data_IF_090386830636
#
_entry.id   IF_090386830636
#
_cell.length_a   1.000
_cell.length_b   1.000
_cell.length_c   1.000
_cell.angle_alpha   90.00
_cell.angle_beta   90.00
_cell.angle_gamma   90.00
#
_symmetry.space_group_name_H-M   'P 1'
#
loop_
_entity.id
_entity.type
_entity.pdbx_description
1 polymer ?
#
# COMPACT_ATOMS: atom_id res chain seq x y z
N UNK A 1 7.88 -19.30 3.40
CA UNK A 1 9.05 -18.08 3.85
C UNK A 1 9.76 -17.57 2.45
N UNK A 2 10.58 -18.26 2.18
CA UNK A 2 11.32 -18.42 0.98
C UNK A 2 10.50 -17.66 -0.42
N UNK A 3 9.65 -18.09 -0.40
CA UNK A 3 9.02 -17.69 -1.80
C UNK A 3 8.74 -15.81 -1.27
N UNK A 4 8.16 -15.69 0.08
CA UNK A 4 7.92 -14.01 0.43
C UNK A 4 9.24 -13.27 0.43
N UNK A 5 10.66 -13.83 0.20
CA UNK A 5 12.25 -13.06 0.11
C UNK A 5 12.11 -12.55 -0.82
N UNK A 6 11.92 -13.52 -1.98
CA UNK A 6 12.22 -12.64 -3.27
C UNK A 6 11.37 -12.43 -4.43
N UNK A 7 10.28 -12.69 -3.88
CA UNK A 7 9.00 -12.03 -4.78
C UNK A 7 8.70 -10.82 -4.88
N UNK A 8 8.78 -10.06 -5.98
CA UNK A 8 8.84 -9.05 -6.36
C UNK A 8 7.75 -8.13 -6.05
N UNK A 9 7.39 -7.35 -5.03
CA UNK A 9 6.11 -6.67 -4.56
C UNK A 9 6.31 -5.06 -5.09
N UNK A 10 5.71 -4.54 -5.79
CA UNK A 10 5.43 -2.68 -5.75
C UNK A 10 4.65 -2.27 -4.81
N UNK A 11 5.11 -1.66 -4.20
CA UNK A 11 4.02 -0.77 -3.54
C UNK A 11 3.86 0.37 -3.81
N UNK A 12 2.19 1.37 -4.54
CA UNK A 12 2.13 2.80 -5.21
C UNK A 12 1.55 3.32 -3.75
N UNK A 13 2.32 4.66 -3.68
CA UNK A 13 2.17 5.28 -2.07
C UNK A 13 2.75 4.76 -1.02
N UNK A 14 3.32 5.82 -0.49
CA UNK A 14 3.87 5.92 1.07
C UNK A 14 3.47 6.47 2.13
N UNK A 15 2.31 6.57 2.06
CA UNK A 15 1.44 7.19 3.10
C UNK A 15 0.89 6.56 4.25
N UNK A 16 -0.33 6.72 4.91
CA UNK A 16 -0.34 5.78 5.96
C UNK A 16 -0.78 4.50 5.66
N UNK A 17 -1.35 4.03 4.55
CA UNK A 17 -1.50 2.50 3.99
C UNK A 17 0.16 2.23 3.66
N UNK A 18 0.44 2.35 2.75
CA UNK A 18 1.78 1.49 2.22
C UNK A 18 2.75 2.06 2.83
N UNK A 19 3.31 2.68 3.46
CA UNK A 19 4.68 2.85 4.48
C UNK A 19 4.31 1.94 5.45
N UNK A 20 3.26 1.63 6.21
CA UNK A 20 2.91 0.72 7.31
C UNK A 20 2.80 -0.88 6.87
N UNK A 21 2.10 -0.89 5.55
CA UNK A 21 2.33 -2.23 5.31
C UNK A 21 3.85 -2.43 4.69
N UNK A 22 4.12 -1.68 3.73
CA UNK A 22 5.42 -2.04 3.37
C UNK A 22 6.49 -2.35 4.96
N UNK A 23 6.19 -1.64 5.61
CA UNK A 23 7.34 -2.35 7.22
C UNK A 23 6.78 -2.93 7.63
N UNK A 24 5.33 -4.03 7.27
CA UNK A 24 5.15 -4.79 7.88
C UNK A 24 5.39 -6.25 6.66
N UNK A 25 5.07 -5.95 5.75
CA UNK A 25 6.07 -6.77 5.18
C UNK A 25 7.64 -6.65 4.79
N UNK A 26 8.10 -6.11 5.08
CA UNK A 26 9.89 -6.08 5.19
C UNK A 26 10.37 -6.98 6.62
N UNK A 27 9.44 -6.31 7.77
CA UNK A 27 9.37 -7.19 9.08
C UNK A 27 8.77 -8.98 8.74
N UNK A 28 8.10 -9.15 8.39
CA UNK A 28 7.50 -10.56 8.02
C UNK A 28 8.86 -11.65 6.69
N UNK A 29 9.47 -10.52 6.34
CA UNK A 29 10.75 -11.35 5.42
C UNK A 29 10.81 -10.84 4.68
N UNK A 30 9.71 -10.08 3.93
CA UNK A 30 10.02 -9.61 2.52
C UNK A 30 10.87 -8.90 1.86
N UNK A 31 11.86 -9.22 1.06
CA UNK A 31 13.49 -8.77 0.73
C UNK A 31 13.04 -7.65 -0.76
N UNK A 32 12.16 -8.10 -1.28
CA UNK A 32 12.23 -7.55 -2.64
C UNK A 32 11.11 -6.82 -2.71
N UNK A 33 11.16 -5.56 -2.14
CA UNK A 33 10.13 -4.33 -2.51
C UNK A 33 10.44 -3.34 -3.35
N UNK A 34 9.65 -2.57 -3.72
CA UNK A 34 9.78 -1.33 -4.28
C UNK A 34 8.77 -0.42 -3.79
N UNK A 35 8.98 0.46 -3.07
CA UNK A 35 8.24 2.04 -2.92
C UNK A 35 7.70 3.17 -4.00
N UNK A 36 6.55 3.56 -4.50
CA UNK A 36 6.70 4.60 -5.08
C UNK A 36 5.57 5.62 -4.85
N UNK A 37 6.34 6.92 -4.71
CA UNK A 37 5.91 7.87 -3.65
C UNK A 37 6.48 9.53 -3.79
N UNK A 38 5.70 10.18 -4.32
CA UNK A 38 6.96 11.29 -5.17
C UNK A 38 6.48 12.36 -3.69
N UNK A 39 5.86 12.01 -3.24
CA UNK A 39 5.43 13.19 -1.59
C UNK A 39 6.52 13.43 -0.73
N UNK A 40 6.65 14.58 0.13
CA UNK A 40 7.56 14.85 1.09
C UNK A 40 7.05 14.18 2.21
N UNK A 41 7.86 14.01 3.42
CA UNK A 41 6.98 13.86 4.71
C UNK A 41 6.24 15.32 5.17
N UNK A 42 5.28 15.13 6.01
CA UNK A 42 4.88 16.38 6.36
C UNK A 42 4.61 16.18 8.00
N UNK A 43 4.44 17.11 9.03
CA UNK A 43 4.27 16.92 10.25
C UNK A 43 2.74 16.54 10.29
N UNK A 44 2.13 16.65 9.65
CA UNK A 44 0.27 15.97 9.92
C UNK A 44 0.54 14.54 9.46
N UNK A 45 1.65 14.09 8.74
CA UNK A 45 1.79 12.86 8.44
C UNK A 45 1.88 11.89 9.51
N UNK A 46 3.11 12.52 10.77
CA UNK A 46 3.60 11.71 11.75
C UNK A 46 2.12 10.67 12.73
N UNK A 47 1.40 11.09 12.68
CA UNK A 47 0.27 10.92 13.36
C UNK A 47 -0.50 9.65 12.85
N UNK A 48 -0.39 8.83 11.75
CA UNK A 48 -0.64 8.01 11.02
C UNK A 48 0.32 7.05 10.11
N UNK A 49 1.25 7.65 9.65
CA UNK A 49 2.59 7.39 9.26
C UNK A 49 3.74 6.82 10.28
N UNK A 50 4.47 5.99 9.93
CA UNK A 50 5.98 5.26 10.71
C UNK A 50 7.04 6.43 10.63
N UNK A 51 6.94 7.95 10.35
CA UNK A 51 8.24 8.87 10.07
C UNK A 51 8.20 9.22 11.04
N UNK A 52 9.58 9.96 11.66
CA UNK A 52 10.00 10.37 12.87
C UNK A 52 10.03 12.40 12.39
N UNK A 53 9.56 12.88 13.29
CA UNK A 53 9.80 14.38 13.54
C UNK A 53 11.12 14.89 12.75
N UNK A 54 12.25 14.56 13.40
CA UNK A 54 13.55 15.00 12.29
C UNK A 54 13.22 14.73 10.80
N UNK A 55 12.25 13.80 10.25
CA UNK A 55 12.50 13.23 8.68
C UNK A 55 11.24 14.25 7.96
N UNK A 56 10.74 15.34 8.50
CA UNK A 56 10.02 16.25 7.84
C UNK A 56 10.34 17.25 6.84
N UNK A 57 10.00 16.91 5.41
CA UNK A 57 10.41 18.02 4.66
C UNK A 57 11.60 16.40 4.01
N UNK A 58 11.72 15.46 4.14
CA UNK A 58 12.53 14.44 3.16
C UNK A 58 11.51 13.83 2.87
N UNK A 59 12.04 13.02 1.27
CA UNK A 59 10.85 12.17 0.54
C UNK A 59 10.27 10.94 1.22
N UNK A 60 9.40 11.01 1.10
CA UNK A 60 8.64 9.56 2.07
C UNK A 60 9.62 8.24 1.50
N UNK A 61 9.35 7.36 0.13
CA UNK A 61 10.26 6.69 0.16
C UNK A 61 11.17 6.43 0.51
N UNK A 62 12.27 7.71 0.19
CA UNK A 62 13.50 7.63 0.90
C UNK A 62 13.60 7.15 2.36
N UNK A 63 12.76 8.09 3.25
CA UNK A 63 12.71 7.87 4.84
C UNK A 63 12.54 6.68 5.35
N UNK A 64 11.67 6.29 4.36
CA UNK A 64 10.78 4.70 4.20
C UNK A 64 12.13 3.34 3.92
N UNK A 65 12.65 3.17 3.20
CA UNK A 65 13.77 2.83 2.43
C UNK A 65 14.76 2.79 3.70
N UNK A 66 15.80 4.31 4.17
CA UNK A 66 16.25 4.31 5.16
C UNK A 66 16.02 3.55 6.82
N UNK A 67 14.68 3.96 6.67
CA UNK A 67 13.99 3.35 8.33
C UNK A 67 14.46 1.52 7.91
N UNK A 68 13.63 1.03 7.38
CA UNK A 68 13.34 -0.27 7.36
C UNK A 68 14.74 -1.05 6.83
N UNK A 69 16.16 -0.51 6.07
CA UNK A 69 17.66 -0.77 6.22
C UNK A 69 18.00 -0.78 7.90
N UNK A 70 17.98 0.38 8.18
CA UNK A 70 18.36 0.10 9.75
C UNK A 70 17.61 -0.64 10.69
N UNK A 71 16.41 -1.15 10.63
CA UNK A 71 15.66 -2.14 11.06
C UNK A 71 15.02 -3.37 11.33
N UNK A 72 15.46 -3.68 9.89
CA UNK A 72 15.64 -4.86 9.35
C UNK A 72 16.54 -5.11 8.37
N UNK A 73 17.54 -4.92 8.11
CA UNK A 73 18.29 -4.75 7.23
C UNK A 73 17.38 -5.01 5.58
N UNK A 74 16.52 -4.25 5.40
CA UNK A 74 15.98 -4.85 3.74
C UNK A 74 16.22 -3.64 3.24
N UNK A 75 16.31 -3.84 1.63
CA UNK A 75 16.95 -3.02 0.91
C UNK A 75 15.54 -2.42 0.21
N UNK A 76 14.87 -1.71 0.32
CA UNK A 76 13.94 -1.48 -0.42
C UNK A 76 13.75 -0.51 -1.66
N UNK A 77 13.69 -0.43 -2.76
CA UNK A 77 13.65 0.37 -3.84
C UNK A 77 12.98 1.39 -3.66
N UNK A 78 13.54 2.49 -3.83
CA UNK A 78 12.73 3.99 -3.31
C UNK A 78 12.18 5.09 -4.66
N UNK A 79 11.28 4.68 -5.12
CA UNK A 79 11.06 5.61 -6.32
C UNK A 79 10.27 7.13 -6.04
N UNK A 80 10.89 8.09 -5.78
CA UNK A 80 10.89 9.31 -5.76
C UNK A 80 10.28 10.32 -6.89
N UNK A 81 9.29 9.60 -7.39
CA UNK A 81 8.87 10.13 -8.73
C UNK A 81 6.92 9.68 -8.83
N UNK A 82 6.48 10.52 -9.23
CA UNK A 82 5.11 10.59 -9.70
C UNK A 82 4.75 9.43 -10.61
N UNK A 83 3.88 8.58 -10.25
CA UNK A 83 3.85 8.16 -11.45
C UNK A 83 2.50 8.22 -12.72
N UNK A 84 2.95 7.96 -13.74
CA UNK A 84 2.21 8.60 -14.85
C UNK A 84 2.13 7.73 -15.89
N UNK A 85 1.42 7.88 -17.19
CA UNK A 85 1.11 6.93 -18.08
C UNK A 85 2.84 6.85 -19.08
N UNK A 86 4.06 7.85 -18.54
CA UNK A 86 5.03 7.72 -19.45
C UNK A 86 6.27 6.78 -18.40
N UNK A 87 5.57 6.69 -17.22
CA UNK A 87 6.63 6.04 -16.69
C UNK A 87 5.87 4.36 -15.87
N UNK A 88 4.82 4.46 -16.13
CA UNK A 88 4.29 3.51 -15.50
C UNK A 88 4.79 1.78 -15.77
N UNK A 89 4.95 1.49 -16.68
CA UNK A 89 5.63 0.44 -17.59
C UNK A 89 7.01 0.58 -16.87
N UNK A 90 8.02 1.45 -17.03
CA UNK A 90 9.02 1.32 -16.43
C UNK A 90 9.20 1.03 -14.70
N UNK A 91 8.16 1.49 -13.92
CA UNK A 91 8.33 1.24 -12.61
C UNK A 91 7.48 -0.14 -12.01
N UNK A 92 6.69 -0.42 -12.73
CA UNK A 92 5.83 -1.37 -12.66
C UNK A 92 5.96 -3.49 -13.19
N UNK A 93 7.02 -2.96 -14.37
CA UNK A 93 7.40 -3.99 -15.24
C UNK A 93 8.02 -5.48 -14.50
N UNK A 94 8.20 -4.70 -13.12
CA UNK A 94 9.49 -5.99 -13.07
C UNK A 94 8.72 -6.54 -11.70
N UNK A 95 7.19 -5.83 -11.40
CA UNK A 95 6.55 -6.80 -10.16
C UNK A 95 5.83 -7.75 -10.35
N UNK A 96 6.09 -8.65 -9.30
CA UNK A 96 4.80 -9.94 -9.72
C UNK A 96 3.68 -9.78 -8.80
N UNK A 97 3.04 -8.57 -7.66
CA UNK A 97 2.37 -8.08 -7.24
C UNK A 97 2.44 -6.30 -7.01
N UNK A 98 1.72 -6.19 -7.51
CA UNK A 98 1.42 -4.39 -7.10
C UNK A 98 0.19 -4.19 -5.81
N UNK A 99 0.63 -3.53 -4.95
CA UNK A 99 -0.13 -3.23 -3.90
C UNK A 99 -0.71 -1.28 -4.32
N UNK A 100 -1.93 -1.42 -4.29
CA UNK A 100 -1.92 0.18 -4.49
C UNK A 100 -2.51 0.88 -3.06
N UNK A 101 -2.16 1.66 -2.66
CA UNK A 101 -2.25 2.60 -1.49
C UNK A 101 -2.24 3.87 -1.89
N UNK A 102 -2.69 4.50 -2.77
CA UNK A 102 -2.94 5.85 -3.28
C UNK A 102 -3.89 6.55 -2.89
N UNK A 103 -3.91 7.45 -2.76
CA UNK A 103 -5.36 8.11 -1.79
C UNK A 103 -6.24 8.95 -3.26
N UNK A 104 -5.90 9.63 -4.52
CA UNK A 104 -5.93 9.82 -5.12
C UNK A 104 -6.84 8.95 -6.79
N UNK A 105 -7.76 8.75 -6.76
CA UNK A 105 -8.54 8.46 -8.31
C UNK A 105 -7.74 8.03 -9.62
N UNK A 106 -7.17 9.18 -9.73
CA UNK A 106 -6.31 9.55 -10.97
C UNK A 106 -5.04 8.45 -11.03
N UNK A 107 -4.03 8.51 -9.38
CA UNK A 107 -3.57 7.67 -9.80
C UNK A 107 -4.10 6.12 -9.39
N UNK A 108 -4.80 6.18 -8.98
CA UNK A 108 -5.61 4.38 -8.59
C UNK A 108 -6.15 4.12 -10.04
N UNK A 109 -6.49 5.28 -10.61
CA UNK A 109 -7.06 4.33 -12.50
C UNK A 109 -5.65 4.02 -13.27
N UNK A 110 -4.83 4.68 -12.86
CA UNK A 110 -3.79 4.27 -13.89
C UNK A 110 -3.23 2.91 -13.18
N UNK A 111 -2.88 2.39 -12.26
CA UNK A 111 -2.53 1.40 -11.60
C UNK A 111 -3.90 0.50 -12.07
N UNK A 112 -4.82 0.24 -11.57
CA UNK A 112 -5.90 -0.18 -11.94
C UNK A 112 -5.98 -1.29 -13.45
N UNK A 113 -5.53 0.29 -14.50
CA UNK A 113 -5.82 -0.17 -16.09
C UNK A 113 -4.38 -0.57 -16.38
N UNK A 114 -3.13 0.05 -15.74
CA UNK A 114 -1.77 -1.10 -16.31
C UNK A 114 -1.16 -2.62 -16.19
N UNK A 115 -2.23 -2.89 -14.38
CA UNK A 115 -2.33 -4.06 -13.87
C UNK A 115 -3.28 -4.89 -14.80
N UNK A 116 -4.33 -4.53 -15.21
CA UNK A 116 -5.38 -5.31 -15.83
C UNK A 116 -4.91 -5.56 -17.16
N UNK A 117 -4.12 -4.85 -18.06
CA UNK A 117 -3.92 -4.62 -19.39
C UNK A 117 -2.77 -5.40 -19.39
N UNK A 118 -1.64 -5.56 -18.28
CA UNK A 118 -1.17 -6.37 -18.44
C UNK A 118 -0.47 -7.89 -17.34
N UNK A 119 -1.97 -8.12 -17.12
CA UNK A 119 -2.85 -9.42 -16.53
C UNK A 119 -1.51 -9.20 -14.87
N UNK A 120 -1.31 -8.48 -14.78
CA UNK A 120 -0.28 -8.23 -13.34
C UNK A 120 -1.31 -7.97 -11.82
N UNK A 121 -1.12 -8.77 -11.23
CA UNK A 121 -1.83 -8.94 -9.86
C UNK A 121 -1.87 -7.88 -9.07
N UNK A 122 -2.79 -7.52 -8.57
CA UNK A 122 -2.99 -6.04 -7.82
C UNK A 122 -3.81 -5.97 -6.49
N UNK A 123 -3.75 -5.86 -5.75
CA UNK A 123 -4.64 -5.85 -4.83
C UNK A 123 -4.59 -4.25 -4.23
N UNK A 124 -5.90 -3.51 -4.03
CA UNK A 124 -6.00 -2.16 -3.40
C UNK A 124 -6.76 -2.49 -2.46
N UNK A 125 -5.77 -1.46 -1.15
CA UNK A 125 -6.14 -0.89 0.38
C UNK A 125 -6.70 0.42 0.01
N UNK A 126 -7.30 0.60 0.42
CA UNK A 126 -8.29 1.79 0.82
C UNK A 126 -8.58 2.01 2.27
N UNK A 127 -9.17 3.48 2.46
CA UNK A 127 -9.68 3.86 3.59
C UNK A 127 -10.79 5.08 3.90
N UNK A 128 -11.60 5.14 4.41
CA UNK A 128 -12.00 6.53 4.14
C UNK A 128 -13.44 6.26 5.24
N UNK A 129 -13.61 7.51 6.15
CA UNK A 129 -14.56 7.71 7.24
C UNK A 129 -14.95 6.41 8.05
N UNK A 130 -14.08 5.96 9.09
CA UNK A 130 -13.89 4.67 9.27
C UNK A 130 -14.33 3.28 9.16
N UNK A 131 -13.78 3.36 7.90
CA UNK A 131 -14.55 2.02 6.93
C UNK A 131 -12.56 2.08 6.18
N UNK A 132 -12.50 1.02 6.15
CA UNK A 132 -11.19 0.21 4.93
C UNK A 132 -11.80 -0.71 4.19
N UNK A 133 -10.86 -0.84 3.07
CA UNK A 133 -10.94 -2.29 1.83
C UNK A 133 -9.78 -2.56 1.55
N UNK A 134 -9.76 -3.89 1.38
CA UNK A 134 -8.92 -4.61 0.67
C UNK A 134 -9.22 -5.43 -0.28
N UNK A 135 -9.06 -5.29 -2.17
CA UNK A 135 -9.85 -5.74 -2.94
C UNK A 135 -9.23 -6.00 -4.14
N UNK A 136 -8.91 -7.18 -4.57
CA UNK A 136 -8.34 -7.12 -5.71
C UNK A 136 -9.06 -6.71 -7.35
N UNK A 137 -7.94 -6.62 -8.23
CA UNK A 137 -7.82 -5.79 -9.07
C UNK A 137 -9.27 -6.20 -9.95
N UNK A 138 -9.63 -7.64 -9.85
CA UNK A 138 -10.84 -7.91 -10.75
C UNK A 138 -12.39 -7.57 -10.30
N UNK A 139 -12.51 -6.94 -9.30
CA UNK A 139 -13.13 -6.75 -8.55
C UNK A 139 -13.15 -5.11 -8.15
N UNK A 140 -12.32 -4.21 -7.81
CA UNK A 140 -12.32 -3.17 -7.48
C UNK A 140 -12.20 -2.28 -8.48
N UNK A 141 -13.22 -1.32 -7.82
CA UNK A 141 -13.66 0.10 -8.37
C UNK A 141 -12.95 0.87 -7.83
N UNK A 142 -12.49 2.15 -8.84
CA UNK A 142 -11.81 3.46 -8.71
C UNK A 142 -12.93 4.61 -8.08
N UNK A 143 -12.59 4.77 -6.80
CA UNK A 143 -13.74 5.90 -5.99
C UNK A 143 -14.09 7.17 -6.89
N UNK A 144 -15.00 7.87 -6.72
CA UNK A 144 -14.65 9.24 -7.13
C UNK A 144 -13.99 10.07 -6.63
N UNK A 145 -13.09 10.95 -7.05
CA UNK A 145 -12.39 12.14 -6.71
C UNK A 145 -13.92 13.00 -5.43
N UNK A 146 -14.50 12.77 -4.81
CA UNK A 146 -15.17 13.57 -3.80
C UNK A 146 -14.83 13.18 -2.27
N UNK A 147 -13.76 12.42 -2.14
CA UNK A 147 -13.26 12.42 -0.47
C UNK A 147 -12.05 12.75 0.08
N UNK A 148 -12.39 13.77 1.16
CA UNK A 148 -11.81 14.32 2.12
C UNK A 148 -10.63 13.48 2.21
N UNK A 149 -9.31 13.84 2.48
CA UNK A 149 -8.03 13.20 2.58
C UNK A 149 -8.21 12.93 4.39
N UNK A 150 -8.53 11.59 4.65
CA UNK A 150 -9.11 11.01 5.72
C UNK A 150 -7.64 10.49 6.78
N UNK A 151 -6.67 10.21 5.69
CA UNK A 151 -5.84 9.66 5.78
C UNK A 151 -4.85 10.69 7.26
N UNK A 152 -4.63 11.62 7.08
CA UNK A 152 -3.64 12.55 7.99
C UNK A 152 -4.95 12.57 9.31
N UNK A 153 -5.98 12.55 9.44
CA UNK A 153 -6.71 12.65 10.93
C UNK A 153 -6.24 11.58 11.73
N UNK A 154 -5.35 12.21 13.22
CA UNK A 154 -4.75 11.22 14.10
C UNK A 154 -5.44 9.95 14.41
N UNK A 155 -7.18 10.22 14.92
CA UNK A 155 -8.15 8.85 15.20
C UNK A 155 -7.97 8.14 14.14
N UNK A 156 -7.71 7.84 13.01
CA UNK A 156 -7.27 6.98 11.74
C UNK A 156 -6.37 6.12 11.58
N UNK A 157 -5.50 6.32 12.80
CA UNK A 157 -4.71 5.27 13.52
C UNK A 157 -4.98 3.97 13.52
N UNK A 158 -6.17 3.66 13.62
CA UNK A 158 -6.37 2.00 14.99
C UNK A 158 -6.66 1.35 13.19
N UNK A 159 -7.79 2.36 12.36
CA UNK A 159 -8.25 1.72 11.16
C UNK A 159 -7.29 1.91 9.92
N UNK A 160 -6.12 2.17 9.76
CA UNK A 160 -4.79 1.88 9.78
C UNK A 160 -4.22 0.74 9.84
N UNK A 161 -4.06 0.71 10.97
CA UNK A 161 -3.06 -0.23 11.86
C UNK A 161 -4.13 -1.78 11.30
N UNK A 162 -5.54 -1.83 11.70
CA UNK A 162 -6.27 -2.80 10.99
C UNK A 162 -6.18 -3.19 9.80
N UNK A 163 -6.53 -2.40 8.81
CA UNK A 163 -6.01 -2.22 7.25
C UNK A 163 -5.11 -2.76 6.81
N UNK A 164 -3.69 -2.64 7.42
CA UNK A 164 -2.53 -2.75 7.42
C UNK A 164 -2.09 -4.30 7.32
N UNK A 165 -2.79 -4.90 8.90
CA UNK A 165 -3.27 -6.25 9.34
C UNK A 165 -3.53 -7.04 8.16
N UNK A 166 -4.68 -6.78 7.81
CA UNK A 166 -5.63 -7.67 7.05
C UNK A 166 -4.87 -7.71 5.21
N UNK A 167 -4.42 -6.65 4.82
CA UNK A 167 -3.87 -6.51 3.40
C UNK A 167 -2.26 -7.17 3.92
N UNK A 168 -1.56 -6.72 4.62
CA UNK A 168 -0.28 -8.16 4.60
C UNK A 168 -0.98 -9.44 4.54
N UNK A 169 -1.78 -9.80 5.75
CA UNK A 169 -2.18 -11.35 5.89
C UNK A 169 -2.47 -11.89 4.54
N UNK A 170 -3.30 -10.69 3.50
CA UNK A 170 -4.18 -11.41 2.05
C UNK A 170 -3.07 -11.33 1.56
N UNK A 171 -2.06 -10.50 1.54
CA UNK A 171 -0.37 -10.56 0.46
C UNK A 171 0.07 -11.95 0.99
N UNK A 172 0.40 -12.37 1.97
CA UNK A 172 0.90 -13.89 2.46
C UNK A 172 0.00 -14.96 1.82
N UNK A 173 -1.24 -15.06 2.28
CA UNK A 173 -2.40 -16.10 1.78
C UNK A 173 -1.77 -16.00 0.48
N UNK A 174 -1.49 -15.15 -0.79
CA UNK A 174 -1.64 -15.34 -1.73
C UNK A 174 -0.53 -16.07 -1.97
N UNK A 175 0.93 -15.41 -1.48
CA UNK A 175 2.57 -15.89 -1.76
C UNK A 175 1.76 -17.52 -1.11
N UNK A 176 1.16 -18.14 -0.41
CA UNK A 176 1.58 -19.33 0.35
C UNK A 176 0.72 -20.12 -0.33
N UNK A 177 -0.89 -20.03 -1.04
CA UNK A 177 -1.22 -21.09 -2.18
C UNK A 177 -1.99 -19.85 -3.03
N UNK A 178 -1.96 -19.01 -3.73
CA UNK A 178 -2.87 -18.18 -4.26
C UNK A 178 -4.00 -18.07 -4.25
N UNK A 179 -4.42 -17.65 -2.95
CA UNK A 179 -6.02 -17.21 -2.82
C UNK A 179 -6.09 -16.00 -2.48
N UNK A 180 -7.54 -15.31 -2.87
CA UNK A 180 -7.38 -14.05 -3.30
C UNK A 180 -9.00 -13.88 -2.58
N UNK A 181 -9.37 -12.96 -1.41
CA UNK A 181 -10.01 -12.78 -0.69
C UNK A 181 -10.14 -11.62 -0.29
N UNK A 182 -11.30 -10.28 -0.79
CA UNK A 182 -11.52 -8.94 -0.71
C UNK A 182 -11.95 -9.22 1.38
N UNK A 183 -11.65 -8.08 1.37
CA UNK A 183 -12.29 -7.95 2.72
C UNK A 183 -13.06 -6.69 2.63
N UNK A 184 -13.72 -6.22 3.88
CA UNK A 184 -14.16 -5.01 4.04
C UNK A 184 -14.15 -4.85 5.64
N UNK A 185 -14.19 -3.72 6.69
CA UNK A 185 -13.30 -3.60 7.59
C UNK A 185 -14.32 -2.18 8.43
N UNK A 186 -14.73 -2.46 9.11
CA UNK A 186 -15.59 -1.14 10.06
C UNK A 186 -15.21 -0.75 11.14
N UNK A 187 -14.86 0.41 11.91
CA UNK A 187 -14.14 0.55 13.02
C UNK A 187 -15.19 0.77 14.07
N UNK A 188 -16.83 1.26 13.64
CA UNK A 188 -17.51 1.02 14.43
C UNK A 188 -17.89 0.00 15.07
N UNK A 189 -17.81 -0.91 14.61
CA UNK A 189 -18.02 -2.28 15.38
C UNK A 189 -16.87 -3.22 15.24
N UNK A 190 -15.86 -2.92 15.25
CA UNK A 190 -14.43 -3.30 14.76
C UNK A 190 -14.83 -4.53 14.33
N UNK A 191 -15.73 -4.98 13.11
CA UNK A 191 -16.07 -5.85 12.50
C UNK A 191 -14.55 -5.96 11.13
N UNK A 192 -14.61 -7.42 10.29
CA UNK A 192 -13.65 -7.62 9.32
C UNK A 192 -14.46 -8.42 8.71
N UNK A 193 -15.34 -8.29 7.37
CA UNK A 193 -15.86 -9.40 7.07
C UNK A 193 -15.14 -9.54 5.64
N UNK A 194 -15.01 -11.31 4.78
CA UNK A 194 -15.20 -11.26 3.49
C UNK A 194 -16.20 -10.76 2.89
N UNK A 195 -15.85 -9.82 1.51
CA UNK A 195 -16.33 -9.13 0.51
C UNK A 195 -16.67 -10.33 -0.49
N UNK A 196 -18.01 -10.78 -0.97
CA UNK A 196 -18.26 -11.96 -1.80
C UNK A 196 -19.18 -10.70 -2.87
N UNK A 197 -18.06 -9.98 -3.82
CA UNK A 197 -18.73 -9.10 -4.83
C UNK A 197 -19.71 -9.57 -6.00
N UNK A 198 -20.68 -9.97 -5.91
CA UNK A 198 -21.09 -10.39 -7.09
C UNK A 198 -21.13 -9.35 -8.67
#
# INVERSE_FOLDING_TARGET
MERLADFPISICGAGALGANLTETLARCGAKNLTVIDRDRIEEVNLSTQPYELDEVGVMKATSLSRMLYRAVGSEVVAVTKELNERNVRKFLKSAELVVDCFDNSRSRALVTDYCGKNQLDCLHVGMADGFAEVIWNEQYRVPSDRQDDICDYPLARNLVSLAVAVASETVLKFLADGTRENWSITLKDLTITPMVLT
#
